data_IF_269594889382
#
_entry.id   IF_269594889382
#
_cell.length_a   1.000
_cell.length_b   1.000
_cell.length_c   1.000
_cell.angle_alpha   90.00
_cell.angle_beta   90.00
_cell.angle_gamma   90.00
#
_symmetry.space_group_name_H-M   'P 1'
#
loop_
_entity.id
_entity.type
_entity.pdbx_description
1 polymer ?
#
# COMPACT_ATOMS: atom_id res chain seq x y z
N UNK A 1 -10.03 20.65 -0.23
CA UNK A 1 -10.00 20.06 1.29
C UNK A 1 -8.29 19.91 1.22
N UNK A 2 -7.30 19.69 0.13
CA UNK A 2 -6.16 19.88 0.34
C UNK A 2 -5.30 20.97 -0.24
N UNK A 3 -5.97 22.15 -0.79
CA UNK A 3 -5.19 23.62 -1.01
C UNK A 3 -5.11 23.19 -2.41
N UNK A 4 -4.01 22.52 -2.89
CA UNK A 4 -3.44 22.61 -3.89
C UNK A 4 -3.06 21.12 -4.44
N UNK A 5 -2.76 20.68 -5.56
CA UNK A 5 -2.02 19.62 -6.16
C UNK A 5 -0.90 19.08 -5.54
N UNK A 6 -0.47 19.90 -5.28
CA UNK A 6 1.32 20.01 -5.12
C UNK A 6 1.37 19.33 -3.48
N UNK A 7 0.32 19.75 -2.85
CA UNK A 7 -0.29 19.02 -1.37
C UNK A 7 -0.23 17.35 -1.23
N UNK A 8 -0.46 16.61 -2.54
CA UNK A 8 -1.11 15.43 -2.19
C UNK A 8 0.19 14.25 -2.47
N UNK A 9 1.23 15.26 -2.83
CA UNK A 9 3.19 14.50 -3.27
C UNK A 9 3.44 13.63 -2.18
N UNK A 10 3.93 12.71 -2.01
CA UNK A 10 4.34 11.85 -0.83
C UNK A 10 3.20 11.58 0.77
N UNK A 11 2.29 11.69 0.22
CA UNK A 11 1.40 11.18 1.13
C UNK A 11 1.11 9.37 1.68
N UNK A 12 0.45 9.03 2.64
CA UNK A 12 0.53 7.42 2.70
C UNK A 12 -0.93 7.10 2.10
N UNK A 13 -0.81 5.96 1.32
CA UNK A 13 -1.86 5.10 0.72
C UNK A 13 -3.16 5.11 1.66
N UNK A 14 -2.76 5.25 3.61
CA UNK A 14 -3.80 4.84 4.12
C UNK A 14 -4.54 5.89 4.63
N UNK A 15 -3.90 7.11 4.79
CA UNK A 15 -4.52 8.12 4.17
C UNK A 15 -6.05 8.59 3.57
N UNK A 16 -4.85 8.07 2.24
CA UNK A 16 -6.75 8.35 1.38
C UNK A 16 -7.41 6.99 1.19
N UNK A 17 -7.45 5.62 1.77
CA UNK A 17 -8.24 4.78 2.45
C UNK A 17 -8.96 5.35 3.37
N UNK A 18 -8.48 5.98 4.38
CA UNK A 18 -9.39 6.32 5.13
C UNK A 18 -10.22 7.83 4.84
N UNK A 19 -9.87 8.64 4.31
CA UNK A 19 -10.62 9.50 3.21
C UNK A 19 -11.39 9.11 2.49
N UNK A 20 -11.17 8.06 1.77
CA UNK A 20 -12.61 7.68 0.73
C UNK A 20 -13.55 6.60 1.92
N UNK A 21 -13.08 6.08 2.63
CA UNK A 21 -13.65 4.78 3.33
C UNK A 21 -14.39 4.92 4.81
N UNK A 22 -14.18 5.99 5.54
CA UNK A 22 -14.34 6.33 6.57
C UNK A 22 -14.01 5.26 7.47
N UNK A 23 -13.23 4.04 7.33
CA UNK A 23 -12.79 2.77 7.67
C UNK A 23 -12.02 2.87 8.88
N UNK A 24 -11.49 1.39 9.20
CA UNK A 24 -10.36 1.71 10.18
C UNK A 24 -9.06 0.91 8.85
N UNK A 25 -7.79 1.91 9.32
CA UNK A 25 -6.89 0.98 8.30
C UNK A 25 -5.87 0.00 9.24
N UNK A 26 -5.39 -0.77 8.71
CA UNK A 26 -4.10 -2.17 9.28
C UNK A 26 -3.15 -1.93 8.34
N UNK A 27 -1.94 -1.98 8.80
CA UNK A 27 -0.92 -2.12 8.21
C UNK A 27 -0.01 -3.21 8.71
N UNK A 28 0.74 -4.02 7.74
CA UNK A 28 1.10 -5.50 7.97
C UNK A 28 2.56 -5.21 7.33
N UNK A 29 4.15 -5.16 8.36
CA UNK A 29 5.14 -5.74 8.18
C UNK A 29 5.24 -7.24 7.69
N UNK A 30 5.43 -6.92 5.90
CA UNK A 30 5.69 -8.38 5.44
C UNK A 30 6.87 -9.17 6.00
N UNK A 31 8.07 -8.62 6.55
CA UNK A 31 9.27 -8.97 7.00
C UNK A 31 9.00 -9.80 8.00
N UNK A 32 8.12 -9.54 9.05
CA UNK A 32 7.22 -10.06 10.15
C UNK A 32 5.38 -10.97 9.89
N UNK A 33 5.37 -11.62 8.51
CA UNK A 33 4.25 -11.11 8.51
C UNK A 33 3.65 -12.80 9.21
N UNK A 34 2.04 -12.36 9.41
CA UNK A 34 1.67 -14.15 10.04
C UNK A 34 1.56 -14.58 9.17
N UNK A 35 1.36 -16.40 9.59
CA UNK A 35 1.18 -17.50 8.98
C UNK A 35 0.26 -17.67 8.17
N UNK A 36 -1.42 -16.61 8.21
CA UNK A 36 -1.85 -16.52 7.67
C UNK A 36 -2.35 -15.41 7.01
N UNK A 37 -1.76 -14.97 6.62
CA UNK A 37 -1.69 -13.38 5.51
C UNK A 37 -2.32 -13.59 4.37
N UNK A 38 -2.41 -15.13 3.84
CA UNK A 38 -2.92 -14.83 2.63
C UNK A 38 -4.43 -15.19 2.49
N UNK A 39 -4.77 -15.65 4.39
CA UNK A 39 -6.45 -15.64 4.41
C UNK A 39 -6.68 -14.80 4.51
N UNK A 40 -6.00 -13.77 5.25
CA UNK A 40 -6.25 -12.34 5.63
C UNK A 40 -6.62 -11.43 4.35
N UNK A 41 -5.57 -11.26 3.11
CA UNK A 41 -5.77 -10.86 2.43
C UNK A 41 -7.21 -11.35 1.44
N UNK A 42 -7.53 -12.55 1.62
CA UNK A 42 -8.30 -12.89 0.33
C UNK A 42 -9.85 -13.10 1.17
N UNK A 43 -9.86 -12.34 2.46
CA UNK A 43 -10.95 -12.03 3.33
C UNK A 43 -11.36 -10.88 3.53
N UNK A 44 -9.99 -9.44 3.02
CA UNK A 44 -10.43 -8.45 2.68
C UNK A 44 -10.09 -7.82 1.70
N UNK A 45 -10.37 -8.66 0.76
CA UNK A 45 -10.61 -8.66 -1.07
C UNK A 45 -12.21 -9.13 -1.13
N UNK A 46 -12.39 -10.03 -0.60
CA UNK A 46 -13.74 -10.44 -0.19
C UNK A 46 -14.98 -9.96 0.16
N UNK A 47 -14.34 -9.01 1.07
CA UNK A 47 -15.27 -7.81 1.72
C UNK A 47 -15.70 -6.43 1.13
N UNK A 48 -14.53 -6.48 0.03
CA UNK A 48 -14.70 -5.03 -0.91
C UNK A 48 -13.49 -3.85 0.13
N UNK A 49 -12.40 -4.36 1.13
CA UNK A 49 -11.52 -3.74 1.55
C UNK A 49 -10.42 -3.01 0.68
N UNK A 50 -10.35 -2.08 0.99
CA UNK A 50 -9.09 -1.37 -0.24
C UNK A 50 -7.70 -1.77 0.44
N UNK A 51 -6.60 -2.40 -0.49
CA UNK A 51 -5.66 -2.98 0.04
C UNK A 51 -4.34 -2.30 -0.90
N UNK A 52 -3.30 -2.13 -0.69
CA UNK A 52 -2.06 -1.71 -0.84
C UNK A 52 -0.79 -1.69 -0.22
N UNK A 53 0.04 -2.18 -1.08
CA UNK A 53 1.70 -1.90 -0.84
C UNK A 53 2.57 -1.60 -1.30
N UNK A 54 3.39 -1.61 -0.91
CA UNK A 54 4.80 -0.60 -1.07
C UNK A 54 6.32 -1.41 -0.69
N UNK A 55 7.31 -1.09 -1.28
CA UNK A 55 8.56 -1.52 -1.04
C UNK A 55 9.18 -0.13 -1.02
N UNK A 56 9.69 -0.35 0.77
CA UNK A 56 10.63 0.75 1.78
C UNK A 56 11.79 1.06 0.42
N UNK A 57 12.01 2.37 0.56
CA UNK A 57 13.57 2.88 0.45
C UNK A 57 13.95 3.17 1.25
N UNK A 58 15.53 2.62 1.12
CA UNK A 58 16.43 2.72 2.00
C UNK A 58 17.28 3.60 1.89
N UNK A 59 17.19 4.85 0.98
CA UNK A 59 17.80 6.25 0.94
C UNK A 59 17.14 7.13 0.06
N UNK A 60 16.32 8.12 0.50
CA UNK A 60 15.85 9.42 -0.46
C UNK A 60 15.99 9.32 -1.54
N UNK A 61 17.40 9.13 -2.20
CA UNK A 61 17.95 8.76 -3.16
C UNK A 61 17.41 7.45 -4.09
N UNK A 62 16.75 6.58 -3.38
CA UNK A 62 16.01 5.22 -3.71
C UNK A 62 15.10 5.69 -4.20
N UNK A 63 14.25 7.10 -3.60
CA UNK A 63 12.95 7.48 -4.12
C UNK A 63 12.14 7.68 -5.64
N UNK A 64 11.40 6.50 -6.01
CA UNK A 64 11.05 5.93 -7.15
C UNK A 64 12.14 4.96 -8.26
N UNK A 65 13.09 4.82 -8.08
CA UNK A 65 13.75 3.78 -8.32
C UNK A 65 13.31 2.92 -8.55
N UNK A 66 13.64 2.22 -9.76
CA UNK A 66 13.48 0.61 -10.27
C UNK A 66 14.54 -0.12 -10.37
N UNK A 67 13.74 -1.39 -9.92
CA UNK A 67 14.00 -2.67 -9.53
C UNK A 67 14.50 -3.25 -10.49
N UNK A 68 15.34 -3.57 -10.71
CA UNK A 68 16.06 -5.29 -11.79
C UNK A 68 14.82 -6.03 -12.82
N UNK A 69 14.11 -5.74 -12.00
CA UNK A 69 12.75 -6.99 -11.79
C UNK A 69 11.46 -5.80 -12.13
N UNK A 70 11.64 -4.61 -12.60
CA UNK A 70 10.95 -3.24 -13.23
C UNK A 70 9.96 -3.25 -11.63
N UNK A 71 10.25 -3.16 -10.28
CA UNK A 71 9.37 -2.75 -9.61
C UNK A 71 9.90 -1.44 -9.00
N UNK A 72 8.95 -0.52 -8.79
CA UNK A 72 9.84 0.82 -8.40
C UNK A 72 9.29 0.69 -6.45
N UNK A 73 10.65 1.13 -6.00
CA UNK A 73 10.51 1.41 -4.60
C UNK A 73 9.80 2.86 -4.18
N UNK A 74 9.13 2.84 -2.68
CA UNK A 74 9.15 4.36 -2.56
C UNK A 74 7.43 4.50 -2.79
N UNK A 75 7.33 3.73 -3.58
CA UNK A 75 5.57 3.57 -4.65
C UNK A 75 4.90 2.76 -4.25
N UNK A 76 3.09 3.60 -4.08
CA UNK A 76 2.61 2.69 -3.74
C UNK A 76 1.72 1.68 -4.66
N UNK A 77 1.39 0.53 -4.31
CA UNK A 77 0.46 -0.58 -5.65
C UNK A 77 -0.71 -0.74 -4.52
N UNK A 78 -1.45 -1.19 -5.44
CA UNK A 78 -2.75 -1.49 -5.49
C UNK A 78 -2.41 -3.28 -5.30
N UNK A 79 -3.61 -4.17 -4.31
CA UNK A 79 -3.78 -5.27 -4.71
C UNK A 79 -4.93 -5.61 -4.82
N UNK A 80 -5.18 -6.33 -5.93
CA UNK A 80 -6.33 -6.03 -6.72
C UNK A 80 -7.04 -7.79 -6.78
N UNK A 81 -6.29 -8.46 -6.63
CA UNK A 81 -6.69 -10.06 -6.34
C UNK A 81 -6.03 -10.91 -6.00
N UNK A 82 -6.06 -11.73 -5.13
CA UNK A 82 -5.25 -13.06 -4.80
C UNK A 82 -6.07 -14.25 -5.09
N UNK A 83 -5.77 -15.27 -5.71
CA UNK A 83 -5.74 -16.09 -6.55
C UNK A 83 -5.04 -17.38 -6.27
N UNK A 84 -5.40 -18.70 -5.57
CA UNK A 84 -4.33 -19.90 -5.37
C UNK A 84 -4.48 -20.65 -6.94
#
# INVERSE_FOLDING_TARGET
VNGCYEALSGGSTTEGFEDFTGGIAESFDLKQAPSNMFQIIKQALESGALLGCSIDITSAADSEAITYQKLVKGHAYSLTKATE
#
